data_IF_219133758206
#
_entry.id   IF_219133758206
#
_cell.length_a   1.000
_cell.length_b   1.000
_cell.length_c   1.000
_cell.angle_alpha   90.00
_cell.angle_beta   90.00
_cell.angle_gamma   90.00
#
_symmetry.space_group_name_H-M   'P 1'
#
loop_
_entity.id
_entity.type
_entity.pdbx_description
1 polymer ?
#
# COMPACT_ATOMS: atom_id res chain seq x y z
N UNK A 1 23.60 -0.82 7.82
CA UNK A 1 22.68 0.10 7.42
C UNK A 1 21.46 0.55 8.67
N UNK A 2 20.77 -0.28 8.87
CA UNK A 2 19.62 -0.13 9.43
C UNK A 2 19.60 -0.45 11.06
N UNK A 3 20.69 -0.27 11.74
CA UNK A 3 21.38 -0.18 13.56
C UNK A 3 20.68 0.59 14.12
N UNK A 4 19.69 0.08 14.56
CA UNK A 4 18.95 1.14 15.76
C UNK A 4 17.77 1.99 15.35
N UNK A 5 17.13 1.18 14.09
CA UNK A 5 15.77 1.58 13.07
C UNK A 5 14.72 0.87 13.04
N UNK A 6 13.26 1.72 13.64
CA UNK A 6 12.10 0.80 13.12
C UNK A 6 12.26 0.08 11.87
N UNK A 7 12.58 -0.68 11.61
CA UNK A 7 12.45 -1.34 10.07
C UNK A 7 11.40 -2.44 9.72
N UNK A 8 10.91 -2.10 8.27
CA UNK A 8 9.24 -2.83 8.01
C UNK A 8 10.12 -3.43 6.82
N UNK A 9 9.32 -4.77 6.70
CA UNK A 9 9.64 -5.57 5.45
C UNK A 9 8.44 -4.98 4.64
N UNK A 10 9.43 -4.91 3.45
CA UNK A 10 8.52 -4.94 1.96
C UNK A 10 8.37 -6.21 0.86
N UNK A 11 7.17 -6.69 1.06
CA UNK A 11 7.29 -7.87 0.41
C UNK A 11 6.09 -7.88 -1.29
N UNK A 12 6.87 -8.67 -1.86
CA UNK A 12 6.21 -9.12 -3.42
C UNK A 12 4.73 -9.49 -3.03
N UNK A 13 3.84 -9.71 -4.26
CA UNK A 13 2.54 -10.74 -4.29
C UNK A 13 2.95 -11.85 -3.82
N UNK A 14 4.01 -12.48 -3.88
CA UNK A 14 4.18 -14.09 -3.45
C UNK A 14 4.84 -14.03 -2.51
N UNK A 15 4.48 -13.25 -1.34
CA UNK A 15 5.10 -12.94 0.27
C UNK A 15 6.73 -13.14 0.07
N UNK A 16 7.59 -12.83 -0.92
CA UNK A 16 9.12 -13.04 -0.66
C UNK A 16 9.62 -11.20 -0.29
N UNK A 17 10.32 -11.40 0.39
CA UNK A 17 10.82 -9.95 1.26
C UNK A 17 11.54 -9.47 -0.07
N UNK A 18 11.43 -8.43 -0.64
CA UNK A 18 12.07 -7.92 -1.66
C UNK A 18 12.26 -6.56 -1.58
N UNK A 19 12.02 -6.09 0.00
CA UNK A 19 13.24 -4.56 0.67
C UNK A 19 12.35 -4.24 1.74
N UNK A 20 12.59 -3.28 2.03
CA UNK A 20 12.53 -2.76 3.58
C UNK A 20 12.29 -0.90 3.70
N UNK A 21 11.42 -0.65 4.56
CA UNK A 21 11.08 0.73 5.14
C UNK A 21 11.77 0.43 6.30
N UNK A 22 12.78 1.95 6.91
CA UNK A 22 12.91 1.99 7.97
C UNK A 22 13.00 3.63 8.09
N UNK A 23 12.39 3.46 9.55
CA UNK A 23 12.35 4.67 10.30
C UNK A 23 13.74 5.13 11.42
N UNK A 24 14.63 6.22 11.24
CA UNK A 24 15.80 6.75 12.00
C UNK A 24 14.81 6.89 13.37
N UNK A 25 14.64 6.18 14.33
CA UNK A 25 13.84 6.38 15.60
C UNK A 25 12.48 6.57 15.47
N UNK A 26 11.41 6.20 16.55
CA UNK A 26 10.34 6.45 17.14
C UNK A 26 9.68 7.52 16.21
N UNK A 27 10.70 8.91 16.64
CA UNK A 27 9.86 10.16 16.13
C UNK A 27 10.12 11.09 15.21
N UNK A 28 10.57 10.07 14.30
CA UNK A 28 11.19 10.82 13.02
C UNK A 28 9.84 10.33 12.36
N UNK A 29 9.04 11.04 11.57
CA UNK A 29 7.88 10.62 10.69
C UNK A 29 8.18 9.96 9.16
N UNK A 30 9.64 10.73 8.64
CA UNK A 30 10.26 9.53 7.52
C UNK A 30 10.44 8.70 7.34
N UNK A 31 10.20 7.53 6.58
CA UNK A 31 10.57 6.03 6.40
C UNK A 31 11.24 6.47 5.49
N UNK A 32 12.95 5.71 5.27
CA UNK A 32 13.91 5.38 3.91
C UNK A 32 12.93 4.21 3.63
N UNK A 33 12.92 3.93 2.21
CA UNK A 33 12.58 2.78 2.06
C UNK A 33 13.84 2.28 1.02
N UNK A 34 14.15 1.47 0.66
CA UNK A 34 15.02 0.25 -0.27
C UNK A 34 14.83 1.42 -1.67
N UNK A 35 16.14 1.73 -2.26
CA UNK A 35 16.10 2.47 -3.43
C UNK A 35 15.49 0.96 -4.39
N UNK A 36 15.29 1.91 -5.84
CA UNK A 36 14.77 0.92 -6.85
C UNK A 36 16.05 -0.45 -7.29
N UNK A 37 15.15 -1.34 -6.95
CA UNK A 37 15.98 -2.59 -8.01
C UNK A 37 14.84 -3.55 -8.91
N UNK A 38 15.83 -4.48 -9.34
CA UNK A 38 15.15 -5.20 -10.48
C UNK A 38 14.09 -5.95 -9.89
N UNK A 39 14.40 -5.91 -8.42
CA UNK A 39 12.79 -7.21 -7.54
C UNK A 39 12.17 -5.81 -6.81
N UNK A 40 12.56 -4.63 -6.74
CA UNK A 40 12.11 -3.73 -5.90
C UNK A 40 11.29 -2.42 -6.34
N UNK A 41 10.39 -2.48 -7.56
CA UNK A 41 9.90 -1.18 -8.30
C UNK A 41 9.09 -0.39 -7.67
N UNK A 42 8.89 0.91 -6.98
CA UNK A 42 8.00 1.23 -6.70
C UNK A 42 7.26 2.07 -7.04
N UNK A 43 7.47 1.92 -8.22
CA UNK A 43 5.86 2.48 -9.73
C UNK A 43 5.11 1.02 -9.36
N UNK A 44 5.27 -0.14 -9.14
CA UNK A 44 4.20 -1.57 -9.01
C UNK A 44 3.94 -2.26 -7.91
N UNK A 45 4.82 -2.06 -6.86
CA UNK A 45 4.75 -2.97 -5.68
C UNK A 45 4.11 -1.89 -4.77
N UNK A 46 2.79 -2.70 -3.62
CA UNK A 46 1.67 -2.38 -2.99
C UNK A 46 2.20 -3.31 -1.80
N UNK A 47 2.65 -2.12 -0.86
CA UNK A 47 2.35 -3.04 0.47
C UNK A 47 1.27 -3.89 1.18
N UNK A 48 1.62 -4.55 1.55
CA UNK A 48 0.77 -5.04 2.30
C UNK A 48 -0.71 -5.74 1.18
N UNK A 49 -0.28 -6.57 0.14
CA UNK A 49 -0.80 -7.15 -1.40
C UNK A 49 -0.74 -8.44 -0.69
N UNK A 50 0.29 -8.91 -0.54
CA UNK A 50 0.60 -10.43 0.12
C UNK A 50 -0.31 -11.01 1.42
N UNK A 51 -0.92 -9.88 1.78
CA UNK A 51 -1.80 -10.18 2.97
C UNK A 51 -3.47 -9.60 2.58
N UNK A 52 -3.54 -8.81 1.44
CA UNK A 52 -4.49 -8.47 1.16
C UNK A 52 -5.29 -9.00 0.42
N UNK A 53 -4.52 -10.03 -0.47
CA UNK A 53 -5.10 -10.51 -1.65
C UNK A 53 -6.63 -11.28 -1.88
N UNK A 54 -6.23 -12.21 -0.86
CA UNK A 54 -7.78 -12.98 -0.74
C UNK A 54 -9.09 -12.20 -0.42
N UNK A 55 -8.61 -11.54 0.63
CA UNK A 55 -9.73 -10.01 1.11
C UNK A 55 -10.36 -9.21 0.00
N UNK A 56 -9.41 -8.99 -1.37
CA UNK A 56 -9.70 -7.76 -2.08
C UNK A 56 -10.28 -8.98 -3.17
N UNK A 57 -9.73 -10.30 -3.26
CA UNK A 57 -10.79 -10.97 -4.40
C UNK A 57 -12.14 -10.71 -4.21
N UNK A 58 -12.15 -11.56 -2.60
CA UNK A 58 -13.48 -11.84 -2.09
C UNK A 58 -14.77 -10.75 -2.15
N UNK A 59 -13.92 -9.88 -1.78
CA UNK A 59 -15.02 -8.53 -1.62
C UNK A 59 -15.08 -7.26 -3.03
N UNK A 60 -14.27 -8.27 -3.65
CA UNK A 60 -14.29 -7.24 -5.67
C UNK A 60 -13.80 -5.81 -5.16
N UNK A 61 -12.66 -5.33 -3.56
CA UNK A 61 -12.48 -4.12 -3.12
C UNK A 61 -11.30 -3.96 -2.61
N UNK A 62 -10.41 -2.84 -3.29
CA UNK A 62 -9.09 -2.84 -2.65
C UNK A 62 -9.07 -1.08 -2.21
N UNK A 63 -8.39 -0.95 -0.99
CA UNK A 63 -8.30 0.52 -0.40
C UNK A 63 -7.20 0.40 -0.68
N UNK A 64 -6.94 1.87 -0.91
CA UNK A 64 -5.03 2.20 -1.21
C UNK A 64 -5.26 3.38 -0.03
N UNK A 65 -3.81 3.31 0.59
CA UNK A 65 -3.90 4.49 1.77
C UNK A 65 -2.09 4.77 1.24
N UNK A 66 -1.37 5.89 2.09
CA UNK A 66 -0.20 6.40 2.16
C UNK A 66 1.13 5.42 2.48
N UNK A 67 0.85 5.01 3.70
CA UNK A 67 1.81 4.77 4.45
C UNK A 67 1.78 2.68 4.97
N UNK A 68 2.48 2.38 5.67
CA UNK A 68 2.62 0.91 6.06
C UNK A 68 1.85 1.13 7.09
N UNK A 69 1.90 2.29 7.89
CA UNK A 69 1.13 2.34 9.59
C UNK A 69 -0.41 2.02 9.15
N UNK A 70 -0.96 2.70 7.94
CA UNK A 70 -1.88 2.79 7.37
C UNK A 70 -2.43 1.60 7.57
N UNK A 71 -1.76 0.87 6.45
CA UNK A 71 -2.11 -1.04 6.12
C UNK A 71 -2.08 -1.84 7.85
N UNK A 72 -1.00 -1.08 8.42
CA UNK A 72 -1.15 -1.87 9.74
C UNK A 72 -2.53 -2.09 10.91
N UNK A 73 -2.29 -0.82 11.00
CA UNK A 73 -3.57 -0.16 11.26
C UNK A 73 -4.84 -0.61 11.33
N UNK A 74 -4.83 -0.40 9.85
CA UNK A 74 -6.28 -0.88 9.38
C UNK A 74 -6.31 -2.26 9.26
N UNK A 75 -5.58 -3.45 9.14
CA UNK A 75 -5.56 -4.80 9.23
C UNK A 75 -5.82 -5.06 10.78
N UNK A 76 -5.09 -4.47 11.87
CA UNK A 76 -5.63 -4.80 13.24
C UNK A 76 -6.59 -3.95 13.43
N UNK A 77 -7.74 -3.51 13.08
CA UNK A 77 -9.16 -3.06 13.29
C UNK A 77 -9.82 -3.67 12.08
N UNK A 78 -9.77 -5.09 11.42
CA UNK A 78 -9.67 -5.99 10.63
C UNK A 78 -10.30 -5.34 9.10
N UNK A 79 -10.09 -4.23 8.67
CA UNK A 79 -10.14 -4.08 7.47
C UNK A 79 -8.57 -4.66 6.53
N UNK A 80 -8.68 -5.53 6.09
CA UNK A 80 -7.92 -6.39 5.53
C UNK A 80 -8.16 -6.28 3.87
N UNK A 81 -8.19 -5.30 3.33
CA UNK A 81 -8.19 -5.33 1.83
C UNK A 81 -7.76 -3.85 1.56
N UNK A 82 -6.91 -3.79 2.54
CA UNK A 82 -6.03 -2.60 2.43
C UNK A 82 -4.61 -2.54 1.73
N UNK A 83 -3.97 -1.78 1.10
CA UNK A 83 -2.86 -1.82 0.67
C UNK A 83 -2.18 -0.34 0.49
N UNK A 84 -0.83 -0.34 0.46
CA UNK A 84 0.18 1.27 0.07
C UNK A 84 0.80 1.31 -0.94
N UNK A 85 0.70 2.98 -1.58
CA UNK A 85 2.02 2.89 -2.36
C UNK A 85 3.01 3.38 -2.05
N UNK A 86 3.47 3.61 -0.17
CA UNK A 86 4.89 4.11 0.13
C UNK A 86 5.23 5.07 0.75
N UNK A 87 3.95 6.27 0.35
CA UNK A 87 5.00 7.47 -0.39
C UNK A 87 5.26 7.82 -1.60
N UNK A 88 4.40 6.77 -2.56
CA UNK A 88 4.88 7.58 -4.39
C UNK A 88 3.36 7.74 -4.68
N UNK A 89 3.02 8.69 -5.63
CA UNK A 89 1.95 8.76 -6.34
C UNK A 89 1.41 7.26 -7.03
N UNK A 90 0.11 7.21 -6.70
CA UNK A 90 -0.70 5.90 -7.45
C UNK A 90 -0.30 5.86 -8.53
N UNK A 91 0.32 4.29 -9.23
CA UNK A 91 0.45 4.71 -10.39
C UNK A 91 -0.59 3.80 -11.56
N UNK A 92 -0.43 3.82 -12.64
CA UNK A 92 -1.36 2.86 -13.72
C UNK A 92 -0.89 1.69 -13.54
N UNK A 93 0.54 1.53 -12.96
CA UNK A 93 0.80 -0.21 -12.53
C UNK A 93 0.31 -0.57 -11.59
N UNK A 94 0.02 0.37 -10.27
CA UNK A 94 -0.60 0.00 -9.13
C UNK A 94 -2.27 -0.67 -9.28
N UNK A 95 -2.84 0.48 -10.16
CA UNK A 95 -3.99 0.18 -10.72
C UNK A 95 -4.67 -1.02 -11.42
N UNK A 96 -3.47 -1.42 -12.15
CA UNK A 96 -3.79 -2.76 -12.94
C UNK A 96 -3.54 -3.74 -11.90
N UNK A 97 -2.60 -3.19 -11.62
CA UNK A 97 -2.77 -4.82 -10.35
C UNK A 97 -3.50 -4.71 -9.34
N UNK A 98 -4.00 -3.80 -8.57
CA UNK A 98 -5.55 -4.15 -8.38
C UNK A 98 -6.10 -4.35 -9.00
N UNK A 99 -6.54 -4.18 -10.34
CA UNK A 99 -7.77 -4.33 -10.82
C UNK A 99 -8.27 -6.02 -11.59
N UNK A 100 -6.80 -6.65 -11.39
CA UNK A 100 -6.57 -7.96 -11.37
C UNK A 100 -7.37 -8.60 -9.93
N UNK A 101 -6.77 -8.36 -8.67
CA UNK A 101 -7.54 -8.72 -7.67
C UNK A 101 -8.95 -8.57 -7.41
N UNK A 102 -9.79 -6.87 -7.74
CA UNK A 102 -10.61 -6.68 -7.25
C UNK A 102 -11.44 -7.16 -7.87
N UNK A 103 -11.58 -7.54 -9.59
CA UNK A 103 -12.24 -7.98 -10.76
C UNK A 103 -12.56 -9.41 -10.97
N UNK A 104 -12.66 -10.23 -9.72
CA UNK A 104 -12.48 -11.51 -9.60
C UNK A 104 -13.87 -12.31 -10.02
N UNK A 105 -14.06 -13.23 -10.36
CA UNK A 105 -15.05 -14.17 -10.56
C UNK A 105 -16.43 -13.16 -11.72
N UNK A 106 -15.80 -11.99 -12.91
CA UNK A 106 -16.88 -11.65 -13.40
C UNK A 106 -17.91 -10.64 -12.32
N UNK A 107 -16.86 -10.31 -11.58
CA UNK A 107 -17.81 -8.75 -11.02
C UNK A 107 -17.33 -7.52 -10.85
N UNK A 108 -17.99 -6.47 -11.12
CA UNK A 108 -17.61 -5.17 -11.32
C UNK A 108 -16.69 -4.99 -10.29
N UNK A 109 -15.40 -4.65 -9.98
CA UNK A 109 -14.90 -4.05 -8.81
C UNK A 109 -14.47 -2.72 -8.63
N UNK A 110 -14.34 -2.90 -7.45
CA UNK A 110 -14.27 -0.80 -6.72
C UNK A 110 -12.39 -0.99 -6.51
N UNK A 111 -11.72 0.20 -6.45
CA UNK A 111 -10.85 0.95 -5.57
C UNK A 111 -11.08 2.12 -5.22
N UNK A 112 -10.64 2.12 -4.17
CA UNK A 112 -11.15 3.45 -3.12
C UNK A 112 -10.14 3.48 -2.83
N UNK A 113 -9.41 5.03 -3.01
CA UNK A 113 -8.17 5.59 -2.80
C UNK A 113 -8.30 6.57 -1.75
N UNK A 114 -7.31 6.42 -0.58
CA UNK A 114 -7.49 7.17 0.77
C UNK A 114 -6.33 7.98 0.80
N UNK A 115 -5.80 8.89 0.17
CA UNK A 115 -4.33 9.23 0.42
C UNK A 115 -4.72 10.48 0.98
N UNK A 116 -3.90 11.28 1.54
CA UNK A 116 -3.66 12.58 2.44
C UNK A 116 -3.16 13.70 1.31
N UNK A 117 -4.01 14.88 1.22
CA UNK A 117 -4.08 15.75 0.17
C UNK A 117 -2.58 16.54 0.35
N UNK A 118 -1.38 16.40 -0.35
CA UNK A 118 0.04 17.31 0.16
C UNK A 118 -0.59 18.52 -0.25
N UNK A 119 -1.41 19.14 0.51
CA UNK A 119 -1.52 21.20 0.80
C UNK A 119 -1.05 21.55 1.92
N UNK A 120 -0.31 22.08 2.05
CA UNK A 120 0.01 22.89 3.43
C UNK A 120 -0.76 23.18 4.24
N UNK A 121 -1.50 22.26 5.56
CA UNK A 121 -2.18 23.34 6.73
C UNK A 121 -3.27 22.30 6.88
N UNK A 122 -3.95 21.64 6.03
CA UNK A 122 -5.43 20.79 6.45
C UNK A 122 -4.82 19.70 6.14
N UNK A 123 -5.12 18.89 6.62
CA UNK A 123 -4.69 17.02 6.92
C UNK A 123 -6.45 16.75 6.01
N UNK A 124 -6.48 17.01 4.67
CA UNK A 124 -8.10 16.51 4.29
C UNK A 124 -7.70 15.07 3.34
N UNK A 125 -8.06 14.32 4.13
CA UNK A 125 -7.54 12.34 3.19
C UNK A 125 -8.85 12.83 2.10
N UNK A 126 -8.07 12.75 0.85
CA UNK A 126 -8.70 13.06 -0.43
C UNK A 126 -9.16 11.22 -0.67
N UNK A 127 -10.98 10.90 -0.32
CA UNK A 127 -10.92 9.28 -0.47
C UNK A 127 -12.30 9.29 -1.99
N UNK A 128 -11.35 8.88 -2.94
CA UNK A 128 -11.59 8.79 -4.04
C UNK A 128 -12.15 7.38 -4.67
N UNK A 129 -13.55 7.43 -5.32
CA UNK A 129 -13.86 5.90 -5.66
C UNK A 129 -13.79 5.54 -7.79
N UNK A 130 -12.92 4.37 -7.87
CA UNK A 130 -12.67 4.14 -9.32
C UNK A 130 -13.65 2.87 -8.91
N UNK A 131 -14.73 2.66 -10.47
CA UNK A 131 -15.15 1.56 -10.36
C UNK A 131 -14.87 1.09 -11.20
N UNK A 132 -14.06 -0.23 -11.93
CA UNK A 132 -13.18 -1.04 -12.51
C UNK A 132 -13.95 -2.19 -13.82
#
# INVERSE_FOLDING_TARGET
MFTGRLTIEIRDSRDRIVGFGAAPGWFRAKYLNTPQTDVFDKSSILYGLNWADESIRSMNEAIVVEGYMDVISAHEHGFTNVVASMGTAVTQNHLGTLARYASSGGKVGTIILCLDSDSAGETETLCGRLNL
#
